data_IF_772319433326
#
_entry.id   IF_772319433326
#
_cell.length_a   1.000
_cell.length_b   1.000
_cell.length_c   1.000
_cell.angle_alpha   90.00
_cell.angle_beta   90.00
_cell.angle_gamma   90.00
#
_symmetry.space_group_name_H-M   'P 1'
#
loop_
_entity.id
_entity.type
_entity.pdbx_description
1 polymer ?
#
# COMPACT_ATOMS: atom_id res chain seq x y z
N UNK A 1 -47.60 13.94 -48.69
CA UNK A 1 -46.05 14.85 -48.86
C UNK A 1 -45.75 15.36 -47.29
N UNK A 2 -46.42 16.12 -46.80
CA UNK A 2 -45.72 16.25 -45.48
C UNK A 2 -45.29 15.27 -44.36
N UNK A 3 -46.31 14.47 -44.12
CA UNK A 3 -46.67 13.49 -43.63
C UNK A 3 -45.05 12.41 -43.41
N UNK A 4 -45.32 12.16 -44.87
CA UNK A 4 -44.44 11.10 -45.47
C UNK A 4 -42.84 11.96 -45.46
N UNK A 5 -42.76 13.23 -45.34
CA UNK A 5 -41.64 13.81 -45.22
C UNK A 5 -41.14 13.94 -43.67
N UNK A 6 -41.85 14.00 -42.93
CA UNK A 6 -41.93 13.60 -41.48
C UNK A 6 -41.89 12.51 -40.98
N UNK A 7 -42.39 11.56 -41.66
CA UNK A 7 -42.06 9.96 -40.88
C UNK A 7 -40.41 9.56 -41.34
N UNK A 8 -39.93 10.35 -43.03
CA UNK A 8 -38.90 9.75 -43.03
C UNK A 8 -37.63 10.47 -42.72
N UNK A 9 -37.83 11.75 -41.91
CA UNK A 9 -36.91 12.58 -40.89
C UNK A 9 -36.93 11.85 -39.29
N UNK A 10 -37.99 11.52 -39.19
CA UNK A 10 -38.34 10.55 -37.24
C UNK A 10 -37.40 9.52 -37.69
N UNK A 11 -37.78 8.82 -38.62
CA UNK A 11 -36.86 7.32 -39.22
C UNK A 11 -35.75 7.35 -38.91
N UNK A 12 -34.99 8.77 -39.73
CA UNK A 12 -33.70 8.71 -39.94
C UNK A 12 -33.26 9.15 -38.66
N UNK A 13 -33.75 9.96 -37.80
CA UNK A 13 -33.37 10.52 -36.65
C UNK A 13 -33.23 9.43 -35.66
N UNK A 14 -34.35 8.62 -35.62
CA UNK A 14 -34.46 6.76 -34.74
C UNK A 14 -33.27 6.11 -34.80
N UNK A 15 -32.62 5.47 -36.40
CA UNK A 15 -31.83 5.17 -36.49
C UNK A 15 -30.44 5.63 -36.00
N UNK A 16 -30.57 7.53 -36.48
CA UNK A 16 -28.88 7.78 -36.09
C UNK A 16 -28.89 7.43 -34.24
N UNK A 17 -29.99 7.93 -33.86
CA UNK A 17 -29.71 7.51 -32.49
C UNK A 17 -29.64 6.01 -31.76
N UNK A 18 -31.01 5.05 -32.22
CA UNK A 18 -29.88 3.51 -32.11
C UNK A 18 -28.65 3.22 -32.34
N UNK A 19 -28.33 3.68 -33.37
CA UNK A 19 -26.77 3.22 -33.39
C UNK A 19 -25.71 3.91 -32.68
N UNK A 20 -26.22 5.30 -32.35
CA UNK A 20 -25.33 6.16 -31.01
C UNK A 20 -25.39 5.12 -30.09
N UNK A 21 -26.58 4.79 -29.40
CA UNK A 21 -26.93 4.49 -28.02
C UNK A 21 -25.69 3.22 -28.13
N UNK A 22 -26.03 2.24 -29.27
CA UNK A 22 -25.63 1.07 -29.51
C UNK A 22 -23.60 1.44 -29.44
N UNK A 23 -23.50 1.75 -29.95
CA UNK A 23 -21.81 2.13 -29.98
C UNK A 23 -21.55 3.05 -28.63
N UNK A 24 -22.21 3.60 -27.90
CA UNK A 24 -21.94 4.13 -26.12
C UNK A 24 -22.12 2.94 -25.63
N UNK A 25 -22.75 1.91 -26.03
CA UNK A 25 -23.51 0.60 -24.54
C UNK A 25 -21.38 -0.31 -25.08
N UNK A 26 -21.69 -0.25 -26.17
CA UNK A 26 -20.53 -1.23 -26.59
C UNK A 26 -18.96 -0.41 -25.85
N UNK A 27 -18.90 0.53 -26.36
CA UNK A 27 -17.74 1.53 -25.30
C UNK A 27 -17.30 1.56 -24.28
N UNK A 28 -18.90 1.61 -23.53
CA UNK A 28 -19.18 1.48 -22.06
C UNK A 28 -18.87 0.11 -21.56
N UNK A 29 -18.73 -1.20 -22.26
CA UNK A 29 -18.07 -2.27 -22.22
C UNK A 29 -16.98 -2.35 -22.05
N UNK A 30 -16.20 -2.23 -23.11
CA UNK A 30 -14.87 -1.93 -23.57
C UNK A 30 -14.71 -1.43 -21.97
N UNK A 31 -15.14 -0.66 -21.85
CA UNK A 31 -13.83 0.50 -21.00
C UNK A 31 -14.26 0.09 -19.55
N UNK A 32 -15.07 -0.88 -19.40
CA UNK A 32 -15.51 -1.41 -17.96
C UNK A 32 -14.71 -2.73 -17.67
N UNK A 33 -14.35 -3.44 -19.01
CA UNK A 33 -13.80 -5.04 -19.08
C UNK A 33 -12.22 -4.05 -18.93
N UNK A 34 -11.75 -3.06 -19.35
CA UNK A 34 -9.95 -2.52 -19.02
C UNK A 34 -10.30 -2.24 -17.53
N UNK A 35 -10.93 -1.40 -17.65
CA UNK A 35 -10.55 -1.06 -15.81
C UNK A 35 -10.91 -2.49 -15.03
N UNK A 36 -11.66 -3.59 -15.38
CA UNK A 36 -11.25 -5.16 -14.51
C UNK A 36 -10.56 -5.43 -14.84
N UNK A 37 -9.23 -5.34 -15.83
CA UNK A 37 -8.62 -6.19 -16.40
C UNK A 37 -6.96 -5.18 -15.70
N UNK A 38 -7.31 -3.73 -15.81
CA UNK A 38 -6.17 -3.47 -14.51
C UNK A 38 -6.36 -3.17 -13.44
N UNK A 39 -7.74 -3.49 -12.74
CA UNK A 39 -7.74 -3.78 -11.56
C UNK A 39 -6.89 -5.21 -10.74
N UNK A 40 -7.36 -6.00 -11.53
CA UNK A 40 -6.82 -7.43 -11.56
C UNK A 40 -5.12 -7.21 -11.03
N UNK A 41 -4.84 -6.57 -12.46
CA UNK A 41 -3.09 -6.50 -12.02
C UNK A 41 -3.03 -6.01 -11.20
N UNK A 42 -3.27 -4.71 -11.12
CA UNK A 42 -2.86 -3.92 -9.66
C UNK A 42 -3.28 -4.70 -8.09
N UNK A 43 -4.11 -5.81 -8.25
CA UNK A 43 -4.28 -6.45 -7.06
C UNK A 43 -3.10 -7.55 -6.57
N UNK A 44 -2.49 -8.02 -7.94
CA UNK A 44 -1.79 -8.94 -7.97
C UNK A 44 -0.53 -8.42 -7.91
N UNK A 45 0.10 -7.37 -8.48
CA UNK A 45 1.06 -6.91 -8.36
C UNK A 45 1.34 -6.05 -6.48
N UNK A 46 0.17 -5.63 -5.78
CA UNK A 46 0.29 -5.39 -4.96
C UNK A 46 0.73 -6.32 -3.93
N UNK A 47 -0.30 -7.33 -4.06
CA UNK A 47 0.03 -8.82 -2.55
C UNK A 47 0.88 -9.05 -3.04
N UNK A 48 1.69 -9.76 -4.63
CA UNK A 48 2.84 -9.99 -4.28
C UNK A 48 4.67 -8.92 -3.76
N UNK A 49 3.87 -7.64 -4.20
CA UNK A 49 4.63 -6.72 -3.20
C UNK A 49 4.58 -6.74 -1.25
N UNK A 50 3.38 -7.12 -0.77
CA UNK A 50 3.25 -7.23 0.33
C UNK A 50 3.19 -8.35 0.68
N UNK A 51 3.22 -9.66 0.12
CA UNK A 51 4.02 -10.78 0.50
C UNK A 51 5.80 -10.92 0.99
N UNK A 52 6.22 -9.80 0.01
CA UNK A 52 7.56 -9.96 0.42
C UNK A 52 8.05 -9.16 1.34
N UNK A 53 7.17 -7.60 1.87
CA UNK A 53 7.66 -7.14 2.81
C UNK A 53 7.01 -7.61 4.09
N UNK A 54 6.41 -8.21 3.60
CA UNK A 54 5.75 -9.53 5.16
C UNK A 54 6.94 -10.06 5.60
N UNK A 55 7.48 -10.81 4.54
CA UNK A 55 8.54 -11.64 5.16
C UNK A 55 10.03 -10.73 6.16
N UNK A 56 10.43 -9.34 5.49
CA UNK A 56 11.38 -8.46 5.67
C UNK A 56 10.45 -8.25 6.67
N UNK A 57 9.40 -7.64 7.37
CA UNK A 57 8.70 -7.17 8.96
C UNK A 57 8.78 -8.25 9.46
N UNK A 58 8.67 -9.65 9.55
CA UNK A 58 8.75 -10.54 10.26
C UNK A 58 9.94 -10.71 10.65
N UNK A 59 10.90 -10.54 10.13
CA UNK A 59 12.19 -10.90 9.88
C UNK A 59 13.02 -9.71 11.32
N UNK A 60 12.52 -8.98 11.11
CA UNK A 60 13.05 -7.69 11.97
C UNK A 60 12.21 -7.40 13.14
N UNK A 61 10.65 -7.93 13.07
CA UNK A 61 10.14 -8.14 14.64
C UNK A 61 10.47 -9.04 15.16
N UNK A 62 10.97 -10.12 14.97
CA UNK A 62 11.17 -11.24 15.53
C UNK A 62 12.60 -10.87 16.45
N UNK A 63 13.65 -9.71 15.65
CA UNK A 63 14.83 -9.07 16.31
C UNK A 63 14.29 -8.62 18.21
N UNK A 64 12.95 -7.92 17.99
CA UNK A 64 12.24 -6.65 18.78
C UNK A 64 11.48 -7.48 19.46
N UNK A 65 11.73 -9.13 19.72
CA UNK A 65 10.17 -9.97 20.40
C UNK A 65 8.92 -10.08 19.78
N UNK A 66 8.71 -9.31 18.85
CA UNK A 66 7.36 -9.42 18.30
C UNK A 66 7.05 -9.97 17.20
N UNK A 67 5.56 -10.28 16.56
CA UNK A 67 5.22 -10.77 15.76
C UNK A 67 4.03 -10.03 15.21
N UNK A 68 3.70 -9.90 14.13
CA UNK A 68 2.80 -9.02 13.15
C UNK A 68 2.55 -9.47 11.57
N UNK A 69 2.21 -8.56 10.64
CA UNK A 69 2.25 -8.83 9.51
C UNK A 69 1.27 -7.46 9.14
N UNK A 70 1.50 -6.91 7.98
CA UNK A 70 0.83 -5.99 6.82
C UNK A 70 -0.37 -6.82 5.80
N UNK A 71 -1.27 -6.12 6.19
CA UNK A 71 -2.91 -6.62 5.54
C UNK A 71 -3.32 -6.26 4.48
N UNK A 72 -3.45 -6.26 3.07
CA UNK A 72 -4.36 -5.01 2.17
C UNK A 72 -5.97 -5.21 2.62
N UNK A 73 -6.20 -4.15 2.72
CA UNK A 73 -7.78 -3.80 3.16
C UNK A 73 -8.72 -3.37 2.26
N UNK A 74 -10.37 -4.02 1.63
CA UNK A 74 -10.89 -3.38 0.66
C UNK A 74 -10.00 -4.05 -0.67
N UNK A 75 -9.52 -4.70 -0.79
CA UNK A 75 -8.42 -5.23 -2.39
C UNK A 75 -9.49 -5.46 -3.36
N UNK A 76 -10.45 -5.32 -3.35
CA UNK A 76 -11.61 -5.03 -4.01
C UNK A 76 -11.88 -3.88 -4.99
N UNK A 77 -11.88 -3.01 -4.04
CA UNK A 77 -12.15 -0.99 -4.38
C UNK A 77 -10.42 -0.52 -4.01
N UNK A 78 -10.06 -0.05 -4.93
CA UNK A 78 -9.32 1.06 -5.28
C UNK A 78 -9.42 2.02 -4.02
N UNK A 79 -10.58 2.97 -4.68
CA UNK A 79 -10.80 3.78 -3.83
C UNK A 79 -10.54 3.92 -2.17
N UNK A 80 -11.00 2.55 -1.78
CA UNK A 80 -10.81 2.47 -0.34
C UNK A 80 -10.28 1.54 0.46
N UNK A 81 -9.35 1.18 -0.78
CA UNK A 81 -7.95 -0.21 -0.26
C UNK A 81 -7.20 0.80 0.62
N UNK A 82 -6.26 -0.36 1.52
CA UNK A 82 -6.11 0.42 2.42
C UNK A 82 -4.75 -0.73 2.83
N UNK A 83 -4.19 -0.22 3.84
CA UNK A 83 -2.99 -1.16 4.03
C UNK A 83 -3.08 -0.99 6.26
N UNK A 84 -3.15 -2.23 7.09
CA UNK A 84 -3.31 -2.30 8.20
C UNK A 84 -2.42 -3.09 8.65
N UNK A 85 -1.45 -2.47 9.45
CA UNK A 85 -0.11 -3.13 10.46
C UNK A 85 -0.79 -3.93 11.35
N UNK A 86 -0.67 -5.27 11.63
CA UNK A 86 -1.04 -5.82 12.84
C UNK A 86 0.53 -6.13 13.69
N UNK A 87 0.10 -6.44 15.06
CA UNK A 87 1.63 -6.15 15.57
C UNK A 87 1.32 -6.73 16.79
N UNK A 88 1.87 -8.01 17.45
CA UNK A 88 1.86 -8.94 19.20
C UNK A 88 3.69 -8.10 19.81
N UNK A 89 3.97 -7.72 20.98
CA UNK A 89 4.74 -7.72 21.47
C UNK A 89 4.94 -8.45 22.60
N UNK A 90 6.03 -9.17 22.58
CA UNK A 90 6.25 -10.31 24.16
C UNK A 90 5.25 -11.49 24.04
N UNK A 91 5.62 -11.76 23.04
CA UNK A 91 4.21 -13.26 23.11
C UNK A 91 2.68 -12.80 23.04
N UNK A 92 2.50 -11.14 22.83
CA UNK A 92 1.20 -11.00 22.35
C UNK A 92 0.57 -11.58 21.27
N UNK A 93 -0.82 -11.90 20.93
CA UNK A 93 -1.19 -12.26 19.90
C UNK A 93 -1.02 -10.99 19.03
N UNK A 94 -1.06 -11.14 17.59
CA UNK A 94 -0.79 -9.59 16.65
C UNK A 94 -2.73 -9.15 16.51
N UNK A 95 -2.23 -7.72 16.76
CA UNK A 95 -3.66 -7.12 16.60
C UNK A 95 -3.57 -5.59 15.59
N UNK A 96 -4.69 -4.95 15.34
CA UNK A 96 -4.22 -4.00 14.37
C UNK A 96 -3.66 -2.55 14.98
N UNK A 97 -2.48 -2.33 14.74
CA UNK A 97 -1.93 -0.90 14.93
C UNK A 97 -2.60 -0.06 15.54
N UNK A 98 -2.78 0.46 16.76
CA UNK A 98 -4.01 1.63 17.05
C UNK A 98 -3.50 2.28 18.00
N UNK A 99 -3.84 3.85 18.51
CA UNK A 99 -3.49 4.15 20.14
C UNK A 99 -3.57 3.58 20.94
N UNK A 100 -4.27 2.66 21.45
CA UNK A 100 -5.02 1.79 22.41
C UNK A 100 -4.44 0.51 23.13
N UNK A 101 -3.88 -0.02 22.00
CA UNK A 101 -3.92 -1.35 22.22
C UNK A 101 -2.22 -1.52 22.28
N UNK A 102 -1.09 -0.81 21.63
CA UNK A 102 -0.29 -0.28 21.82
C UNK A 102 0.65 0.79 22.46
N UNK A 103 1.73 0.11 23.38
CA UNK A 103 2.48 1.85 23.94
C UNK A 103 3.03 2.50 22.75
N UNK A 104 3.56 3.72 23.02
CA UNK A 104 3.54 4.78 22.43
C UNK A 104 5.02 4.35 21.58
N UNK A 105 5.74 3.59 22.27
CA UNK A 105 7.37 2.71 21.87
C UNK A 105 7.10 1.66 21.15
N UNK A 106 5.90 0.94 21.23
CA UNK A 106 5.53 -0.27 20.40
C UNK A 106 4.63 0.08 19.06
N UNK A 107 4.01 1.41 19.13
CA UNK A 107 3.69 1.78 18.33
C UNK A 107 4.96 2.26 16.83
N UNK A 108 5.63 3.18 17.61
CA UNK A 108 7.38 3.69 16.99
C UNK A 108 7.87 2.46 16.26
N UNK A 109 8.20 1.55 17.21
CA UNK A 109 8.96 0.43 16.43
C UNK A 109 8.19 -0.44 15.37
N UNK A 110 7.16 -0.81 15.86
CA UNK A 110 6.34 -1.45 13.97
C UNK A 110 6.33 -0.76 13.30
N UNK A 111 5.59 0.42 13.22
CA UNK A 111 5.78 1.44 12.43
C UNK A 111 7.39 1.58 11.46
N UNK A 112 8.28 1.94 12.52
CA UNK A 112 9.94 2.16 11.67
C UNK A 112 9.78 0.73 11.05
N UNK A 113 10.10 -0.35 11.76
CA UNK A 113 9.87 -1.83 11.33
C UNK A 113 9.49 -2.01 10.10
N UNK A 114 7.97 -1.58 9.13
CA UNK A 114 7.49 -1.64 8.50
C UNK A 114 8.03 -0.45 7.43
N UNK A 115 8.34 0.41 7.57
CA UNK A 115 9.19 1.34 6.58
C UNK A 115 10.58 0.88 6.59
N UNK A 116 11.06 0.02 7.31
CA UNK A 116 12.59 -0.41 6.91
C UNK A 116 12.03 -1.70 6.02
N UNK A 117 11.42 -2.51 6.62
CA UNK A 117 10.60 -3.43 5.50
C UNK A 117 10.25 -3.01 3.53
N UNK A 118 9.62 -1.79 4.00
CA UNK A 118 9.16 -1.57 2.74
C UNK A 118 10.14 -1.01 2.00
N UNK A 119 10.93 0.23 2.45
CA UNK A 119 12.75 0.24 2.02
C UNK A 119 13.37 -0.30 0.72
N UNK A 120 13.52 -1.39 1.58
CA UNK A 120 14.14 -2.75 1.07
C UNK A 120 13.84 -3.12 -0.21
N UNK A 121 12.37 -2.84 -0.83
CA UNK A 121 11.87 -3.06 -2.14
C UNK A 121 11.98 -1.65 -3.31
N UNK A 122 12.34 -0.64 -2.79
CA UNK A 122 12.28 0.65 -3.06
C UNK A 122 14.01 1.12 -3.45
N UNK A 123 14.18 0.96 -4.96
CA UNK A 123 15.65 1.14 -5.49
C UNK A 123 15.73 3.04 -5.00
N UNK A 124 16.04 3.89 -4.16
CA UNK A 124 16.84 4.98 -4.28
C UNK A 124 18.16 4.70 -3.97
N UNK A 125 18.67 6.31 -4.29
CA UNK A 125 20.56 6.65 -4.02
C UNK A 125 20.69 6.61 -2.71
N UNK A 126 19.23 8.36 -2.72
CA UNK A 126 19.16 8.37 -1.03
C UNK A 126 17.90 8.50 0.29
N UNK A 127 17.97 7.90 0.88
CA UNK A 127 17.13 7.60 2.17
C UNK A 127 17.09 8.69 3.16
N UNK A 128 16.17 9.10 4.12
CA UNK A 128 15.97 9.80 5.10
C UNK A 128 14.95 9.62 5.80
N UNK A 129 15.52 9.34 6.98
CA UNK A 129 14.66 9.24 8.31
C UNK A 129 14.83 10.82 9.92
N UNK A 130 14.03 11.26 9.90
CA UNK A 130 13.64 11.99 11.26
C UNK A 130 12.96 11.37 12.17
N UNK A 131 13.67 11.53 13.81
CA UNK A 131 13.44 11.50 14.73
C UNK A 131 12.52 9.75 15.37
N UNK A 132 13.27 9.19 14.60
CA UNK A 132 13.12 7.82 14.01
C UNK A 132 12.54 7.03 15.71
N UNK A 133 13.37 7.45 16.68
CA UNK A 133 13.78 6.72 18.28
C UNK A 133 12.95 7.63 18.91
N UNK A 134 11.88 8.06 18.98
CA UNK A 134 11.20 9.21 19.47
C UNK A 134 10.21 7.37 20.15
N UNK A 135 9.73 7.89 21.16
CA UNK A 135 9.03 7.23 22.64
C UNK A 135 9.63 5.50 22.53
N UNK A 136 10.90 5.05 21.69
CA UNK A 136 11.31 3.74 21.78
C UNK A 136 12.17 3.59 22.82
N UNK A 137 12.34 2.21 23.65
CA UNK A 137 12.94 2.05 24.63
C UNK A 137 14.29 1.48 24.38
N UNK A 138 15.51 1.85 25.04
CA UNK A 138 16.83 1.57 24.46
C UNK A 138 17.07 0.44 23.54
N UNK A 139 16.22 -0.58 24.09
CA UNK A 139 16.88 -2.26 23.13
C UNK A 139 16.36 -2.01 22.34
N UNK A 140 14.54 -1.59 21.58
CA UNK A 140 14.43 -1.15 20.47
C UNK A 140 14.94 -0.27 19.63
N UNK A 141 15.32 0.75 20.29
CA UNK A 141 16.13 1.81 19.80
C UNK A 141 17.51 1.34 18.82
N UNK A 142 18.21 0.50 19.57
CA UNK A 142 19.44 -0.18 19.24
C UNK A 142 19.14 -1.01 18.26
N UNK A 143 17.89 -1.96 18.46
CA UNK A 143 17.73 -2.56 17.14
C UNK A 143 17.18 -2.04 16.07
N UNK A 144 16.70 -1.17 15.91
CA UNK A 144 16.30 -0.08 14.24
C UNK A 144 17.37 0.24 14.38
N UNK A 145 18.34 0.89 15.11
CA UNK A 145 19.52 1.85 14.44
C UNK A 145 20.21 0.37 13.72
N UNK A 146 20.86 -0.48 14.43
CA UNK A 146 21.90 -1.74 13.60
C UNK A 146 20.62 -2.35 12.32
N UNK A 147 19.82 -2.29 12.42
CA UNK A 147 18.59 -2.00 10.73
C UNK A 147 18.81 -1.29 9.75
N UNK A 148 19.14 0.03 10.41
CA UNK A 148 19.37 1.35 9.56
C UNK A 148 21.01 1.16 9.03
N UNK A 149 21.66 1.06 9.41
CA UNK A 149 22.90 0.39 9.50
C UNK A 149 23.14 -0.41 8.48
N UNK A 150 22.43 -1.38 8.73
CA UNK A 150 22.62 -2.98 7.89
C UNK A 150 21.74 -2.84 6.48
N UNK A 151 21.11 -1.73 6.50
CA UNK A 151 19.65 -1.87 5.23
C UNK A 151 20.88 -1.30 4.05
N UNK A 152 22.22 0.23 4.58
CA UNK A 152 22.17 0.52 3.69
C UNK A 152 24.48 -0.47 3.32
N UNK A 153 24.49 -1.32 3.91
CA UNK A 153 25.45 -2.18 4.46
C UNK A 153 25.61 -3.06 3.01
N UNK A 154 26.87 -2.18 2.07
CA UNK A 154 26.66 -3.11 0.74
C UNK A 154 26.06 -2.98 -0.80
N UNK A 155 25.07 -1.55 -0.40
CA UNK A 155 24.55 -0.97 -1.02
C UNK A 155 25.21 0.55 -1.81
N UNK A 156 25.22 0.86 -2.64
CA UNK A 156 25.73 2.81 -3.05
C UNK A 156 24.49 3.24 -2.65
N UNK A 157 24.13 3.42 -2.15
CA UNK A 157 23.12 4.55 -1.42
C UNK A 157 23.46 5.02 0.16
N UNK A 158 22.82 6.22 0.40
CA UNK A 158 23.11 7.02 1.75
C UNK A 158 21.90 6.73 2.70
N UNK A 159 22.06 6.70 3.81
CA UNK A 159 20.95 7.14 4.84
C UNK A 159 21.62 8.13 5.76
N UNK A 160 20.13 8.98 5.60
CA UNK A 160 20.42 10.20 6.51
C UNK A 160 19.37 10.11 7.81
N UNK A 161 19.87 9.60 8.98
CA UNK A 161 19.07 9.58 10.27
C UNK A 161 19.62 10.27 10.87
N UNK A 162 18.42 11.40 11.47
CA UNK A 162 18.31 12.43 12.67
C UNK A 162 18.03 11.88 13.54
N UNK A 163 18.26 12.15 15.07
CA UNK A 163 18.10 11.99 15.77
C UNK A 163 17.86 12.55 17.27
N UNK A 164 17.38 13.16 18.13
CA UNK A 164 17.25 13.88 19.65
C UNK A 164 18.37 13.22 20.43
N UNK A 165 18.97 11.42 20.63
CA UNK A 165 19.31 10.68 21.34
C UNK A 165 20.78 10.30 21.16
N UNK A 166 21.80 10.47 21.98
CA UNK A 166 22.84 9.61 22.04
C UNK A 166 22.37 7.97 21.27
N UNK A 167 23.21 7.80 20.01
CA UNK A 167 23.15 6.20 20.09
C UNK A 167 24.86 5.56 20.32
#
# INVERSE_FOLDING_TARGET
EDIERMYESYSKLYLELKQKAQLVAENREKALAEVKTRMEAWHIVLQNLLDHVNVQYQTILTNAQAEGEVRLLNEHDIEAAGLQIYVGFKGAKPVPLDAYTQSGGERSTATMTFLLALQQHVRSPFRAVDEYDIHMDPKNREIIAKLLVSSVSGLESQYLAITPSQI
#
